data_IF_203527717776
#
_entry.id   IF_203527717776
#
_cell.length_a   1.000
_cell.length_b   1.000
_cell.length_c   1.000
_cell.angle_alpha   90.00
_cell.angle_beta   90.00
_cell.angle_gamma   90.00
#
_symmetry.space_group_name_H-M   'P 1'
#
loop_
_entity.id
_entity.type
_entity.pdbx_description
1 polymer ?
#
# COMPACT_ATOMS: atom_id res chain seq x y z
N UNK A 1 -8.11 -4.85 20.54
CA UNK A 1 -7.91 -5.44 19.67
C UNK A 1 -7.08 -5.58 18.65
N UNK A 2 -6.38 -6.74 17.93
CA UNK A 2 -5.17 -6.46 17.25
C UNK A 2 -5.53 -6.25 15.63
N UNK A 3 -4.68 -5.18 14.69
CA UNK A 3 -5.24 -5.26 14.05
C UNK A 3 -5.08 -6.68 12.66
N UNK A 4 -5.87 -6.79 11.92
CA UNK A 4 -5.69 -8.00 11.18
C UNK A 4 -4.42 -7.63 10.41
N UNK A 5 -4.16 -8.73 9.34
CA UNK A 5 -3.43 -8.89 8.12
C UNK A 5 -4.07 -8.02 6.95
N UNK A 6 -5.34 -8.01 7.07
CA UNK A 6 -6.43 -7.44 6.03
C UNK A 6 -6.32 -6.19 6.40
N UNK A 7 -6.10 -5.20 7.55
CA UNK A 7 -6.51 -4.13 7.72
C UNK A 7 -5.38 -2.98 7.42
N UNK A 8 -4.28 -4.11 7.67
CA UNK A 8 -3.06 -3.41 7.41
C UNK A 8 -2.39 -3.44 5.64
N UNK A 9 -3.28 -4.49 5.14
CA UNK A 9 -3.18 -4.14 4.06
C UNK A 9 -3.81 -3.07 3.18
N UNK A 10 -5.17 -3.18 3.50
CA UNK A 10 -5.75 -1.79 3.27
C UNK A 10 -6.02 -0.46 3.55
N UNK A 11 -5.30 -0.65 4.52
CA UNK A 11 -4.35 0.66 5.29
C UNK A 11 -3.71 1.22 4.15
N UNK A 12 -2.39 0.87 3.93
CA UNK A 12 -1.30 0.48 3.16
C UNK A 12 -2.07 1.12 1.62
N UNK A 13 -3.12 0.34 0.83
CA UNK A 13 -3.60 0.74 -0.31
C UNK A 13 -4.26 2.18 -0.32
N UNK A 14 -4.76 2.75 0.39
CA UNK A 14 -5.32 3.88 1.46
C UNK A 14 -4.40 4.85 1.19
N UNK A 15 -2.97 4.52 1.75
CA UNK A 15 -2.10 4.95 1.81
C UNK A 15 -1.21 6.00 0.74
N UNK A 16 -1.69 4.69 -0.48
CA UNK A 16 -0.69 4.88 -1.97
C UNK A 16 -2.08 5.78 -2.09
N UNK A 17 -2.94 5.65 -2.25
CA UNK A 17 -4.21 6.81 -2.98
C UNK A 17 -4.08 7.92 -2.07
N UNK A 18 -4.24 8.22 -0.97
CA UNK A 18 -4.67 9.44 -0.29
C UNK A 18 -3.56 10.05 -0.45
N UNK A 19 -2.15 9.62 0.07
CA UNK A 19 -0.79 10.36 0.18
C UNK A 19 0.22 10.27 -0.58
N UNK A 20 0.39 10.05 -2.01
CA UNK A 20 0.87 9.48 -2.55
C UNK A 20 2.14 10.27 -2.84
N UNK A 21 2.02 11.55 -2.52
CA UNK A 21 3.02 12.83 -2.61
C UNK A 21 4.15 12.14 -1.57
N UNK A 22 3.64 11.36 -0.33
CA UNK A 22 4.90 10.72 0.46
C UNK A 22 5.68 9.79 -0.05
N UNK A 23 5.52 9.23 -1.69
CA UNK A 23 5.76 7.96 -2.18
C UNK A 23 7.30 8.96 -2.65
N UNK A 24 8.83 8.52 -2.44
CA UNK A 24 9.36 9.45 -3.57
C UNK A 24 9.41 8.24 -5.20
N UNK A 25 9.89 8.75 -6.36
CA UNK A 25 10.30 8.00 -7.12
C UNK A 25 11.09 6.34 -6.72
N UNK A 26 11.42 6.52 -6.36
CA UNK A 26 12.88 5.54 -6.30
C UNK A 26 11.92 4.67 -5.33
N UNK A 27 10.81 5.12 -3.75
CA UNK A 27 10.32 4.04 -3.43
C UNK A 27 8.96 3.85 -4.11
N UNK A 28 8.90 4.12 -4.99
CA UNK A 28 7.57 3.65 -6.74
C UNK A 28 7.91 2.86 -6.89
N UNK A 29 9.27 2.96 -7.59
CA UNK A 29 9.95 1.68 -8.30
C UNK A 29 10.68 0.49 -7.94
N UNK A 30 10.86 0.83 -6.45
CA UNK A 30 11.51 -0.20 -5.50
C UNK A 30 9.99 -1.00 -5.17
N UNK A 31 8.88 -0.69 -4.55
CA UNK A 31 8.18 -1.01 -4.71
C UNK A 31 6.85 -1.72 -5.47
N UNK A 32 7.38 -1.32 -6.77
CA UNK A 32 6.50 -1.94 -8.03
C UNK A 32 7.78 -3.06 -8.39
N UNK A 33 9.10 -3.32 -8.17
CA UNK A 33 9.88 -4.31 -7.90
C UNK A 33 9.52 -5.35 -6.89
N UNK A 34 9.40 -5.38 -5.97
CA UNK A 34 9.00 -6.05 -4.69
C UNK A 34 7.50 -6.92 -4.50
N UNK A 35 6.50 -6.29 -5.76
CA UNK A 35 5.15 -6.73 -5.22
C UNK A 35 5.46 -7.84 -6.17
N UNK A 36 6.39 -8.57 -6.97
CA UNK A 36 6.62 -9.90 -7.66
C UNK A 36 7.55 -10.76 -6.68
N UNK A 37 8.48 -10.08 -5.46
CA UNK A 37 9.00 -10.85 -4.78
C UNK A 37 8.12 -11.13 -3.45
N UNK A 38 7.02 -10.63 -3.49
CA UNK A 38 6.22 -10.85 -1.69
C UNK A 38 5.44 -12.36 -1.89
N UNK A 39 5.60 -12.53 -0.79
CA UNK A 39 4.90 -14.00 -0.83
C UNK A 39 3.80 -14.14 -0.92
N UNK A 40 3.07 -14.68 -1.64
CA UNK A 40 1.25 -14.70 -1.61
C UNK A 40 0.82 -16.18 -1.21
N UNK A 41 1.26 -17.06 -0.50
CA UNK A 41 1.12 -18.35 0.21
C UNK A 41 0.18 -18.16 1.31
N UNK A 42 0.34 -17.03 2.02
CA UNK A 42 -0.39 -16.78 3.04
C UNK A 42 -0.72 -14.93 3.13
N UNK A 43 -2.22 -14.48 3.81
CA UNK A 43 -2.23 -13.46 3.85
C UNK A 43 -1.17 -12.73 5.00
N UNK A 44 -0.95 -13.48 6.00
CA UNK A 44 0.23 -13.06 7.09
C UNK A 44 1.02 -12.72 5.85
N UNK A 45 1.85 -13.41 5.70
CA UNK A 45 3.15 -13.18 4.81
C UNK A 45 2.76 -12.39 3.76
N UNK A 46 1.65 -12.49 3.48
CA UNK A 46 2.40 -10.85 2.52
C UNK A 46 2.11 -10.03 3.40
N UNK A 47 1.31 -9.36 4.04
CA UNK A 47 0.75 -8.22 5.45
C UNK A 47 2.25 -8.16 5.88
N UNK A 48 3.56 -9.09 6.21
CA UNK A 48 4.28 -8.70 7.07
C UNK A 48 5.51 -8.61 6.07
N UNK A 49 5.75 -9.15 4.49
CA UNK A 49 6.26 -8.38 3.65
C UNK A 49 6.00 -6.80 3.02
N UNK A 50 5.00 -6.49 3.19
CA UNK A 50 4.40 -5.09 2.72
C UNK A 50 5.00 -4.39 4.54
N UNK A 51 4.97 -5.05 5.76
CA UNK A 51 5.35 -3.96 6.84
C UNK A 51 6.96 -4.09 7.00
N UNK A 52 7.78 -5.11 6.27
CA UNK A 52 8.89 -4.57 6.15
C UNK A 52 9.55 -3.91 5.32
N UNK A 53 9.29 -3.85 4.18
CA UNK A 53 9.70 -2.84 3.35
C UNK A 53 8.98 -1.40 3.62
N UNK A 54 8.08 -1.27 4.11
CA UNK A 54 7.48 -0.26 4.89
C UNK A 54 8.53 0.50 5.96
N UNK A 55 9.22 -0.51 6.82
CA UNK A 55 10.48 -0.17 7.64
C UNK A 55 11.86 -0.12 7.18
N UNK A 56 11.77 0.38 5.55
CA UNK A 56 13.07 0.27 4.87
C UNK A 56 12.66 1.76 4.42
N UNK A 57 11.64 2.26 4.69
CA UNK A 57 11.47 3.67 4.61
C UNK A 57 10.78 4.48 5.26
N UNK A 58 11.72 4.98 6.84
CA UNK A 58 10.69 5.57 7.59
C UNK A 58 9.57 6.04 7.99
N UNK A 59 9.29 7.09 7.04
CA UNK A 59 8.18 7.99 6.51
C UNK A 59 6.93 7.20 6.18
N UNK A 60 7.16 6.53 5.52
CA UNK A 60 6.10 5.54 5.15
C UNK A 60 5.37 4.63 5.97
N UNK A 61 6.20 4.38 6.90
CA UNK A 61 6.13 3.66 7.87
C UNK A 61 5.58 3.89 9.33
N UNK A 62 6.22 5.91 9.45
CA UNK A 62 5.13 6.37 10.30
C UNK A 62 3.78 6.98 9.50
N UNK A 63 3.59 7.25 8.34
CA UNK A 63 2.72 7.40 7.75
C UNK A 63 1.44 6.20 7.41
N UNK A 64 1.83 5.41 7.45
CA UNK A 64 1.17 4.44 7.71
C UNK A 64 0.63 3.41 8.93
N UNK A 65 1.42 4.21 10.03
CA UNK A 65 0.95 3.81 11.44
C UNK A 65 0.13 4.80 12.23
N UNK A 66 0.38 5.99 11.95
CA UNK A 66 -0.63 6.94 11.98
C UNK A 66 -1.88 6.91 11.00
N UNK A 67 -2.21 6.13 9.94
CA UNK A 67 -3.65 5.89 9.33
C UNK A 67 -4.40 4.64 10.11
N UNK A 68 -3.57 3.85 11.13
CA UNK A 68 -3.78 2.61 11.42
C UNK A 68 -3.98 3.04 12.61
N UNK A 69 -3.94 4.18 13.19
CA UNK A 69 -4.32 4.43 14.59
C UNK A 69 -5.57 5.17 14.41
N UNK A 70 -5.18 6.24 13.51
CA UNK A 70 -6.43 7.25 13.02
C UNK A 70 -7.86 6.41 12.46
N UNK A 71 -7.52 4.79 11.99
CA UNK A 71 -8.58 4.24 11.80
C UNK A 71 -9.11 3.25 13.39
N UNK A 72 -8.71 3.34 14.24
CA UNK A 72 -8.78 3.12 15.67
C UNK A 72 -9.71 4.22 16.63
N UNK A 73 -9.26 5.57 16.13
CA UNK A 73 -9.80 6.72 16.92
C UNK A 73 -11.00 7.21 15.72
N UNK A 74 -12.35 6.45 16.62
CA UNK A 74 -13.54 7.14 16.54
C UNK A 74 -13.64 8.70 16.33
N UNK A 75 -14.49 8.65 15.01
CA UNK A 75 -15.12 10.18 15.62
C UNK A 75 -15.92 10.39 17.03
N UNK A 76 -15.77 11.52 17.57
CA UNK A 76 -16.97 11.85 18.71
C UNK A 76 -18.27 11.48 18.62
N UNK A 77 -18.58 10.10 19.06
CA UNK A 77 -19.50 9.27 18.68
C UNK A 77 -20.12 8.24 17.99
N UNK A 78 -18.61 7.61 17.77
CA UNK A 78 -18.83 6.50 17.25
C UNK A 78 -18.04 5.41 18.32
N UNK A 79 -18.75 4.34 18.81
CA UNK A 79 -18.05 3.05 19.86
C UNK A 79 -16.51 2.71 19.16
N UNK A 80 -15.61 3.32 20.19
CA UNK A 80 -14.85 2.66 20.17
C UNK A 80 -14.44 1.30 20.08
N UNK A 81 -13.36 0.99 18.80
CA UNK A 81 -13.71 -0.61 18.14
C UNK A 81 -14.21 -1.46 17.50
N UNK A 82 -14.52 -0.47 16.64
CA UNK A 82 -15.30 -0.97 15.15
C UNK A 82 -14.08 -1.10 14.27
N UNK A 83 -13.03 -2.03 14.12
CA UNK A 83 -12.32 -2.39 13.04
C UNK A 83 -13.03 -3.09 12.08
N UNK A 84 -12.99 -2.45 10.74
CA UNK A 84 -13.56 -2.82 9.59
C UNK A 84 -13.52 -4.47 9.83
N UNK A 85 -14.32 -4.79 9.59
CA UNK A 85 -13.99 -6.69 9.20
C UNK A 85 -13.98 -6.51 7.86
N UNK A 86 -12.40 -6.72 7.49
CA UNK A 86 -12.67 -6.79 5.98
C UNK A 86 -12.68 -8.21 5.40
N UNK A 87 -13.41 -8.48 4.70
CA UNK A 87 -13.47 -10.05 4.62
C UNK A 87 -12.45 -10.86 4.23
N UNK A 88 -11.93 -12.10 4.22
CA UNK A 88 -10.22 -12.54 4.39
C UNK A 88 -10.81 -12.70 2.45
N UNK A 89 -9.51 -12.23 1.83
CA UNK A 89 -9.44 -12.28 0.62
C UNK A 89 -8.07 -13.11 0.28
N UNK A 90 -7.43 -13.28 -0.96
CA UNK A 90 -6.04 -14.00 -0.95
C UNK A 90 -5.07 -12.90 -1.45
N UNK A 91 -4.25 -13.13 -1.20
CA UNK A 91 -3.07 -12.10 -1.45
C UNK A 91 -2.98 -11.89 -2.85
N UNK A 92 -2.65 -12.33 -3.47
CA UNK A 92 -2.95 -12.29 -5.15
C UNK A 92 -4.18 -10.92 -5.50
N UNK A 93 -5.13 -11.51 -4.47
CA UNK A 93 -6.11 -9.98 -5.03
C UNK A 93 -5.77 -8.51 -3.73
N UNK A 94 -4.57 -8.23 -3.26
CA UNK A 94 -4.34 -7.05 -3.20
C UNK A 94 -3.06 -7.17 -3.60
N UNK A 95 -2.35 -7.72 -4.01
CA UNK A 95 -1.47 -7.34 -5.00
C UNK A 95 -1.74 -6.61 -5.93
N UNK A 96 -3.04 -7.26 -6.45
CA UNK A 96 -3.61 -7.08 -7.87
C UNK A 96 -4.55 -4.97 -7.35
N UNK A 97 -5.11 -5.35 -6.34
CA UNK A 97 -5.00 -3.53 -5.74
C UNK A 97 -4.21 -2.86 -5.35
N UNK A 98 -3.37 -3.41 -4.88
CA UNK A 98 -1.74 -2.22 -5.01
C UNK A 98 -1.33 -2.09 -6.23
N UNK A 99 -0.82 -2.73 -7.00
CA UNK A 99 -0.68 -2.14 -8.46
C UNK A 99 -0.88 -1.50 -9.18
N UNK A 100 -2.93 -1.57 -8.77
CA UNK A 100 -3.93 -0.96 -9.72
C UNK A 100 -3.94 0.71 -9.14
N UNK A 101 -3.63 1.02 -7.39
CA UNK A 101 -3.37 2.01 -7.06
C UNK A 101 -2.63 2.43 -7.27
N UNK A 102 -1.05 2.12 -7.54
CA UNK A 102 -0.05 2.75 -8.16
C UNK A 102 0.05 3.24 -9.49
N UNK A 103 -0.74 2.65 -10.09
CA UNK A 103 -0.95 3.38 -11.24
C UNK A 103 -1.62 4.26 -11.69
N UNK A 104 -2.65 4.41 -10.67
CA UNK A 104 -3.64 5.20 -10.58
C UNK A 104 -3.35 6.70 -9.87
N UNK A 105 -2.36 6.79 -8.86
CA UNK A 105 -1.39 7.19 -7.77
C UNK A 105 -0.67 7.97 -8.51
N UNK A 106 0.61 7.31 -8.91
CA UNK A 106 1.35 7.74 -9.93
C UNK A 106 1.68 7.62 -11.47
N UNK A 107 1.21 8.61 -11.72
CA UNK A 107 1.18 8.60 -13.15
C UNK A 107 2.30 8.94 -14.06
N UNK A 108 3.37 9.59 -13.22
CA UNK A 108 4.84 9.44 -14.18
C UNK A 108 5.56 8.51 -14.16
N UNK A 109 5.40 7.10 -13.21
CA UNK A 109 5.72 5.89 -13.73
C UNK A 109 5.37 5.15 -14.68
N UNK A 110 4.06 5.59 -15.70
CA UNK A 110 3.36 5.19 -16.50
C UNK A 110 4.15 6.11 -17.78
N UNK A 111 5.04 6.26 -17.72
CA UNK A 111 5.64 7.21 -18.92
C UNK A 111 6.22 6.01 -19.67
N UNK A 112 5.79 4.81 -20.18
CA UNK A 112 6.32 4.42 -21.41
C UNK A 112 7.33 4.75 -21.83
N UNK A 113 8.55 4.07 -22.23
CA UNK A 113 9.50 4.56 -23.27
C UNK A 113 8.85 5.37 -24.38
N UNK A 114 8.85 6.41 -24.91
CA UNK A 114 8.50 6.88 -25.76
C UNK A 114 9.76 6.76 -27.10
N UNK A 115 9.63 6.14 -27.72
CA UNK A 115 11.02 6.46 -28.78
C UNK A 115 11.22 7.73 -29.26
N UNK A 116 12.33 8.31 -28.47
CA UNK A 116 12.22 9.21 -29.38
C UNK A 116 12.34 8.82 -30.91
N UNK A 117 11.67 8.90 -31.81
CA UNK A 117 11.66 8.74 -33.12
C UNK A 117 12.68 10.47 -33.83
N UNK A 118 13.66 10.39 -33.64
CA UNK A 118 14.80 11.34 -33.95
C UNK A 118 14.68 10.42 -35.56
N UNK A 119 13.46 11.21 -36.58
CA UNK A 119 13.70 11.47 -37.96
C UNK A 119 13.83 12.67 -38.12
N UNK A 120 15.05 13.15 -38.65
CA UNK A 120 15.50 14.75 -40.00
C UNK A 120 16.53 13.88 -40.30
#
# INVERSE_FOLDING_TARGET
MALTPENRIEAFIELIKDQASIFSAENRVDLEQQLDTFPEDDITSFSNAITAWCLEYLHINLALSEKLDTSHDSMPGQPKGVTRTIPPRKPEYYKDQIKNQMRDSFPETTQEQKPSDTSQ
#
